data_IF_911182638830
#
_entry.id   IF_911182638830
#
_cell.length_a   1.000
_cell.length_b   1.000
_cell.length_c   1.000
_cell.angle_alpha   90.00
_cell.angle_beta   90.00
_cell.angle_gamma   90.00
#
_symmetry.space_group_name_H-M   'P 1'
#
loop_
_entity.id
_entity.type
_entity.pdbx_description
1 polymer ?
#
# COMPACT_ATOMS: atom_id res chain seq x y z
N UNK A 1 16.15 -76.06 51.21
CA UNK A 1 15.96 -75.41 49.48
C UNK A 1 15.35 -74.48 49.65
N UNK A 2 15.82 -73.31 48.82
CA UNK A 2 14.98 -71.86 48.83
C UNK A 2 15.29 -72.09 47.42
N UNK A 3 13.98 -71.49 46.50
CA UNK A 3 14.10 -71.20 45.10
C UNK A 3 13.60 -69.71 45.26
N UNK A 4 14.67 -68.95 44.49
CA UNK A 4 14.67 -68.14 43.50
C UNK A 4 14.15 -67.34 42.53
N UNK A 5 13.02 -67.22 42.72
CA UNK A 5 12.31 -66.72 41.66
C UNK A 5 13.03 -65.51 40.89
N UNK A 6 13.86 -65.28 40.18
CA UNK A 6 14.03 -64.48 38.78
C UNK A 6 12.68 -63.82 38.29
N UNK A 7 12.56 -62.72 38.53
CA UNK A 7 11.71 -61.70 37.43
C UNK A 7 12.53 -60.97 36.79
N UNK A 8 12.51 -61.41 35.43
CA UNK A 8 13.06 -60.70 34.49
C UNK A 8 11.94 -59.66 33.83
N UNK A 9 11.97 -58.49 33.71
CA UNK A 9 11.49 -57.68 33.89
C UNK A 9 12.13 -56.93 32.09
N UNK A 10 11.57 -57.19 31.28
CA UNK A 10 11.92 -57.03 29.86
C UNK A 10 10.89 -55.59 29.63
N UNK A 11 12.15 -54.37 29.55
CA UNK A 11 11.76 -53.04 29.34
C UNK A 11 11.16 -52.93 27.47
N UNK A 12 10.26 -52.89 27.40
CA UNK A 12 10.20 -52.01 25.98
C UNK A 12 9.80 -50.85 25.51
N UNK A 13 11.51 -50.76 25.09
CA UNK A 13 11.55 -49.38 24.35
C UNK A 13 10.87 -48.93 23.44
N UNK A 14 9.76 -48.49 23.63
CA UNK A 14 8.90 -48.11 21.83
C UNK A 14 9.95 -46.79 21.40
N UNK A 15 10.44 -47.04 20.53
CA UNK A 15 11.45 -46.14 19.55
C UNK A 15 10.20 -45.51 18.92
N UNK A 16 9.45 -44.62 19.15
CA UNK A 16 8.47 -43.51 18.80
C UNK A 16 9.26 -42.69 17.89
N UNK A 17 9.74 -43.76 16.48
CA UNK A 17 10.07 -42.47 15.42
C UNK A 17 8.96 -41.70 15.39
N UNK A 18 9.51 -40.03 15.93
CA UNK A 18 8.41 -39.35 15.52
C UNK A 18 8.97 -39.13 14.02
N UNK A 19 7.54 -38.92 13.30
CA UNK A 19 8.07 -38.42 11.97
C UNK A 19 8.29 -37.24 12.15
N UNK A 20 9.47 -36.62 12.22
CA UNK A 20 9.62 -35.34 11.53
C UNK A 20 9.06 -34.70 10.34
N UNK A 21 7.98 -34.64 9.83
CA UNK A 21 7.06 -33.86 8.98
C UNK A 21 8.12 -33.52 7.98
N UNK A 22 8.76 -34.36 7.21
CA UNK A 22 9.70 -33.34 5.93
C UNK A 22 8.71 -33.00 4.79
N UNK A 23 8.07 -31.68 6.06
CA UNK A 23 7.77 -30.29 5.13
C UNK A 23 9.27 -29.52 4.43
N UNK A 24 9.67 -30.64 3.27
CA UNK A 24 10.72 -30.11 2.89
C UNK A 24 10.38 -28.20 2.49
N UNK A 25 10.80 -27.26 2.84
CA UNK A 25 10.54 -26.07 3.15
C UNK A 25 10.07 -25.43 1.64
N UNK A 26 9.44 -26.06 0.77
CA UNK A 26 9.10 -25.36 -0.61
C UNK A 26 9.08 -23.90 -0.21
N UNK A 27 10.10 -23.40 -0.87
CA UNK A 27 10.09 -21.99 -1.19
C UNK A 27 9.11 -21.23 -1.94
N UNK A 28 7.84 -20.82 -1.30
CA UNK A 28 6.74 -20.28 -1.79
C UNK A 28 7.15 -19.05 -3.24
N UNK A 29 7.99 -18.57 -2.74
CA UNK A 29 8.58 -17.94 -3.75
C UNK A 29 8.98 -18.87 -4.86
N UNK A 30 9.63 -19.74 -5.19
CA UNK A 30 10.09 -20.10 -6.04
C UNK A 30 8.77 -20.79 -6.42
N UNK A 31 7.43 -21.14 -6.15
CA UNK A 31 6.67 -21.86 -6.39
C UNK A 31 4.98 -20.56 -7.61
N UNK A 32 5.39 -19.90 -6.57
CA UNK A 32 4.65 -17.79 -6.64
C UNK A 32 5.45 -17.35 -7.39
N UNK A 33 6.81 -17.43 -7.30
CA UNK A 33 7.52 -16.30 -8.76
C UNK A 33 7.28 -15.13 -8.20
N UNK A 34 7.38 -14.95 -7.04
CA UNK A 34 7.29 -13.76 -6.03
C UNK A 34 6.83 -13.81 -4.73
N UNK A 35 7.61 -12.95 -3.28
CA UNK A 35 7.73 -13.13 -2.11
C UNK A 35 6.42 -12.15 -1.33
N UNK A 36 5.62 -12.84 -0.92
CA UNK A 36 4.20 -12.65 -0.36
C UNK A 36 4.65 -12.46 1.06
N UNK A 37 5.67 -12.66 2.06
CA UNK A 37 6.17 -12.41 3.41
C UNK A 37 6.11 -11.59 3.89
N UNK A 38 6.00 -11.37 5.07
CA UNK A 38 6.62 -9.74 5.51
C UNK A 38 7.88 -9.19 5.25
N UNK A 39 8.71 -10.02 5.45
CA UNK A 39 10.32 -9.65 5.02
C UNK A 39 10.17 -8.87 3.77
N UNK A 40 9.14 -8.92 2.70
CA UNK A 40 9.05 -8.17 1.40
C UNK A 40 7.91 -7.58 1.48
N UNK A 41 7.38 -6.85 2.57
CA UNK A 41 6.29 -6.00 3.27
C UNK A 41 5.56 -6.46 1.71
N UNK A 42 5.02 -7.95 1.85
CA UNK A 42 3.96 -8.41 0.94
C UNK A 42 3.52 -8.40 -0.38
N UNK A 43 4.88 -8.20 -0.78
CA UNK A 43 5.16 -7.75 -2.41
C UNK A 43 5.72 -6.31 -2.75
N UNK A 44 5.47 -5.23 -1.37
CA UNK A 44 5.40 -3.85 -1.94
C UNK A 44 6.44 -3.12 -0.72
N UNK A 45 7.24 -3.46 -1.23
CA UNK A 45 8.81 -2.96 -0.43
C UNK A 45 8.82 -1.62 -1.04
N UNK A 46 8.49 -0.98 -1.75
CA UNK A 46 8.46 0.54 -1.61
C UNK A 46 7.05 1.48 -1.27
N UNK A 47 7.46 2.36 -0.22
CA UNK A 47 5.72 2.14 0.35
C UNK A 47 5.39 3.93 -0.44
N UNK A 48 3.87 4.04 -0.64
CA UNK A 48 3.09 4.77 -1.63
C UNK A 48 3.57 6.16 -1.69
N UNK A 49 4.31 6.93 -0.81
CA UNK A 49 4.31 7.95 -0.89
C UNK A 49 6.31 7.80 -1.56
N UNK A 50 6.51 7.11 -2.11
CA UNK A 50 7.73 6.98 -2.97
C UNK A 50 7.89 6.70 -4.27
N UNK A 51 8.22 7.79 -5.08
CA UNK A 51 8.35 7.89 -6.16
C UNK A 51 8.82 6.31 -7.07
N UNK A 52 8.05 6.00 -7.76
CA UNK A 52 8.13 4.40 -8.39
C UNK A 52 7.67 3.29 -7.73
N UNK A 53 6.72 3.64 -6.18
CA UNK A 53 6.38 2.30 -5.69
C UNK A 53 5.30 1.93 -6.22
N UNK A 54 4.46 0.57 -6.18
CA UNK A 54 3.68 -0.68 -6.94
C UNK A 54 3.14 -1.08 -5.88
N UNK A 55 1.72 -1.08 -5.99
CA UNK A 55 0.78 -1.60 -5.39
C UNK A 55 1.04 -3.38 -5.23
N UNK A 56 1.61 -3.48 -3.50
CA UNK A 56 1.92 -5.48 -3.57
C UNK A 56 1.05 -6.74 -4.08
N UNK A 57 -0.61 -6.26 -4.05
CA UNK A 57 -1.58 -6.77 -4.12
C UNK A 57 -2.74 -6.26 -4.57
N UNK A 58 -4.08 -7.03 -4.83
CA UNK A 58 -5.41 -6.22 -5.21
C UNK A 58 -6.15 -7.31 -4.96
N UNK A 59 -7.09 -6.84 -4.42
CA UNK A 59 -8.19 -7.39 -4.06
C UNK A 59 -9.32 -6.75 -3.88
N UNK A 60 -10.40 -7.55 -4.75
CA UNK A 60 -11.49 -7.19 -5.22
C UNK A 60 -12.33 -7.84 -6.07
N UNK A 61 -13.15 -7.42 -6.43
CA UNK A 61 -14.13 -8.86 -7.99
C UNK A 61 -13.70 -8.43 -9.21
N UNK A 62 -12.69 -7.70 -9.82
CA UNK A 62 -12.81 -7.15 -10.95
C UNK A 62 -10.95 -7.93 -10.95
N UNK A 63 -10.64 -8.63 -11.04
CA UNK A 63 -8.87 -9.05 -11.10
C UNK A 63 -8.12 -8.57 -12.32
N UNK A 64 -9.19 -8.83 -13.60
CA UNK A 64 -8.87 -8.30 -14.39
C UNK A 64 -8.36 -7.11 -15.21
N UNK A 65 -8.67 -5.88 -13.79
CA UNK A 65 -8.44 -4.51 -14.24
C UNK A 65 -6.74 -4.60 -13.79
N UNK A 66 -5.82 -5.08 -12.87
CA UNK A 66 -4.71 -4.93 -12.66
C UNK A 66 -3.76 -6.37 -13.52
N UNK A 67 -3.50 -6.52 -14.57
CA UNK A 67 -3.07 -7.50 -14.61
C UNK A 67 -1.87 -8.27 -14.75
N UNK A 68 -1.28 -7.31 -14.09
CA UNK A 68 0.45 -7.01 -13.30
C UNK A 68 0.49 -6.95 -12.12
N UNK A 69 -0.90 -7.03 -11.23
CA UNK A 69 -0.86 -7.03 -9.98
C UNK A 69 -1.29 -8.76 -9.28
N UNK A 70 -0.87 -8.86 -8.43
CA UNK A 70 -1.35 -10.01 -7.86
C UNK A 70 -2.79 -10.21 -7.07
N UNK A 71 -4.08 -10.47 -8.21
CA UNK A 71 -5.15 -10.33 -7.34
C UNK A 71 -5.56 -11.76 -6.57
N UNK A 72 -6.08 -11.47 -5.40
CA UNK A 72 -6.20 -12.29 -4.10
C UNK A 72 -7.38 -12.58 -4.23
N UNK A 73 -7.91 -13.29 -5.09
CA UNK A 73 -9.40 -13.99 -5.54
C UNK A 73 -9.32 -15.60 -4.54
N UNK A 74 -10.59 -16.13 -4.69
CA UNK A 74 -10.76 -17.20 -4.22
C UNK A 74 -9.32 -18.34 -4.47
N UNK A 75 -8.93 -18.77 -5.69
CA UNK A 75 -7.86 -19.61 -5.52
C UNK A 75 -6.64 -19.53 -5.48
N UNK A 76 -6.47 -18.02 -5.43
CA UNK A 76 -5.17 -17.58 -4.82
C UNK A 76 -5.19 -17.26 -3.05
N UNK A 77 -6.26 -17.43 -2.94
CA UNK A 77 -6.54 -17.33 -1.20
C UNK A 77 -6.78 -18.67 -0.53
N UNK A 78 -7.13 -19.54 -1.26
CA UNK A 78 -6.64 -21.21 -1.29
C UNK A 78 -5.70 -21.63 -0.90
N UNK A 79 -4.81 -21.22 -2.09
CA UNK A 79 -3.24 -21.86 -2.05
C UNK A 79 -2.69 -20.87 -0.74
N UNK A 80 -2.52 -19.63 -0.48
CA UNK A 80 -2.47 -18.59 0.52
C UNK A 80 -2.68 -19.33 1.69
N UNK A 81 -3.79 -20.19 2.23
CA UNK A 81 -3.66 -20.74 3.10
C UNK A 81 -3.35 -21.82 3.80
N UNK A 82 -2.26 -22.69 2.83
CA UNK A 82 -1.16 -23.10 3.09
C UNK A 82 0.02 -22.46 4.09
N UNK A 83 0.19 -21.45 4.05
CA UNK A 83 1.31 -20.50 4.51
C UNK A 83 1.11 -19.53 5.12
N UNK A 84 1.34 -20.08 6.57
CA UNK A 84 1.00 -18.85 7.42
C UNK A 84 1.86 -17.27 7.71
N UNK A 85 2.80 -17.47 7.11
CA UNK A 85 3.28 -16.55 7.05
C UNK A 85 3.27 -15.39 6.02
N UNK A 86 2.39 -15.77 5.08
CA UNK A 86 2.13 -15.33 3.47
C UNK A 86 1.32 -13.98 3.76
N UNK A 87 0.94 -13.12 3.11
CA UNK A 87 -0.21 -12.56 2.95
C UNK A 87 -1.36 -13.33 2.87
N UNK A 88 -2.73 -13.34 4.15
CA UNK A 88 -3.68 -14.05 3.98
C UNK A 88 -4.75 -13.07 2.80
N UNK A 89 -6.03 -13.74 2.42
CA UNK A 89 -6.67 -13.06 1.96
C UNK A 89 -7.88 -12.89 3.20
N UNK A 90 -8.58 -11.84 2.76
CA UNK A 90 -10.20 -11.89 4.16
C UNK A 90 -10.79 -13.14 3.86
N UNK A 91 -10.65 -13.41 5.64
CA UNK A 91 -11.68 -14.47 5.04
C UNK A 91 -12.89 -13.61 5.38
N UNK A 92 -14.01 -13.98 4.08
CA UNK A 92 -15.40 -13.83 3.97
C UNK A 92 -15.91 -14.57 5.30
N UNK A 93 -16.34 -13.96 6.46
CA UNK A 93 -16.21 -14.17 7.59
C UNK A 93 -18.38 -14.46 7.13
N UNK A 94 -18.55 -15.44 6.66
CA UNK A 94 -20.47 -15.49 6.69
C UNK A 94 -20.64 -15.49 8.17
N UNK A 95 -20.93 -14.24 8.09
CA UNK A 95 -21.77 -14.12 9.40
C UNK A 95 -23.41 -14.45 9.59
N UNK A 96 -23.10 -15.90 9.74
CA UNK A 96 -24.61 -16.62 9.80
C UNK A 96 -25.29 -15.62 11.33
N UNK A 97 -25.97 -14.43 10.74
CA UNK A 97 -26.83 -13.73 11.35
C UNK A 97 -27.17 -13.75 12.96
N UNK A 98 -26.37 -13.69 13.83
CA UNK A 98 -26.21 -13.09 15.22
C UNK A 98 -25.86 -11.49 15.34
N UNK A 99 -27.03 -10.80 15.77
CA UNK A 99 -27.78 -9.37 16.04
C UNK A 99 -26.16 -8.84 15.96
N UNK A 100 -26.04 -7.82 15.16
CA UNK A 100 -25.16 -6.85 14.42
C UNK A 100 -24.66 -6.46 15.72
N UNK A 101 -23.20 -6.85 16.23
CA UNK A 101 -22.60 -5.63 17.14
C UNK A 101 -22.21 -4.37 16.28
N UNK A 102 -22.55 -3.52 16.96
CA UNK A 102 -22.57 -2.04 16.20
C UNK A 102 -20.74 -2.00 15.62
N UNK A 103 -19.77 -2.41 15.94
CA UNK A 103 -19.03 -1.49 15.71
C UNK A 103 -17.72 -2.74 14.90
N UNK A 104 -17.54 -2.47 13.60
CA UNK A 104 -17.18 -3.34 12.63
C UNK A 104 -15.72 -4.01 13.57
N UNK A 105 -15.40 -3.38 14.30
CA UNK A 105 -13.85 -3.62 15.08
C UNK A 105 -12.72 -2.63 14.54
N UNK A 106 -13.18 -1.13 14.27
CA UNK A 106 -12.36 -0.08 14.03
C UNK A 106 -12.90 1.36 14.87
N UNK A 107 -11.72 1.90 15.13
CA UNK A 107 -12.23 3.47 15.11
C UNK A 107 -11.88 4.02 13.71
N UNK A 108 -12.56 5.21 13.20
CA UNK A 108 -12.15 6.59 12.07
C UNK A 108 -11.19 7.11 13.41
N UNK A 109 -10.15 7.89 12.95
CA UNK A 109 -8.76 8.33 13.47
C UNK A 109 -9.06 9.85 12.52
N UNK A 110 -9.37 9.30 11.46
CA UNK A 110 -9.38 11.49 10.82
C UNK A 110 -10.37 10.57 9.23
N UNK A 111 -11.10 11.46 8.84
CA UNK A 111 -11.50 11.41 7.16
C UNK A 111 -11.76 12.37 6.61
N UNK A 112 -11.69 12.36 4.96
CA UNK A 112 -11.64 12.91 3.91
C UNK A 112 -11.03 14.13 4.36
N UNK A 113 -9.58 13.61 4.20
CA UNK A 113 -8.16 14.84 4.39
C UNK A 113 -7.62 14.12 2.97
N UNK A 114 -6.84 15.79 2.15
CA UNK A 114 -5.77 15.49 1.16
C UNK A 114 -4.82 15.14 1.39
N UNK A 115 -4.52 14.08 2.17
CA UNK A 115 -2.66 13.80 2.43
C UNK A 115 -3.43 11.99 2.58
N UNK A 116 -2.37 11.47 2.90
CA UNK A 116 -1.73 9.90 3.59
C UNK A 116 -1.06 9.97 4.38
N UNK A 117 -1.12 8.88 5.71
CA UNK A 117 -0.07 8.39 6.12
C UNK A 117 0.76 8.22 5.53
N UNK A 118 2.17 8.40 6.38
CA UNK A 118 3.65 8.74 5.86
C UNK A 118 4.55 8.06 7.12
N UNK A 119 4.58 7.06 7.12
CA UNK A 119 5.07 5.99 8.72
C UNK A 119 6.18 5.03 8.63
N UNK A 120 6.77 4.88 9.51
CA UNK A 120 8.04 3.91 9.49
C UNK A 120 7.76 2.98 9.69
N UNK A 121 6.30 2.09 10.08
CA UNK A 121 6.22 1.18 10.74
C UNK A 121 4.93 0.65 9.73
N UNK A 122 5.65 1.43 8.31
CA UNK A 122 4.54 0.80 7.44
C UNK A 122 4.52 -0.90 7.06
N UNK A 123 3.82 -1.48 6.40
CA UNK A 123 3.69 -2.84 6.12
C UNK A 123 3.52 -3.44 4.91
N UNK A 124 2.47 -3.00 3.91
CA UNK A 124 2.48 -2.87 2.37
C UNK A 124 1.00 -2.03 1.75
N UNK A 125 1.11 -2.15 1.03
CA UNK A 125 0.02 -1.30 -0.02
C UNK A 125 -0.42 -2.22 -1.04
N UNK A 126 -2.07 -1.86 -1.33
CA UNK A 126 -2.89 -2.76 -2.21
C UNK A 126 -3.72 -1.47 -2.98
N UNK A 127 -4.49 -2.36 -3.90
CA UNK A 127 -5.03 -1.71 -4.21
C UNK A 127 -6.96 -2.02 -3.70
N UNK A 128 -7.94 -1.85 -3.50
CA UNK A 128 -9.21 -1.98 -3.12
C UNK A 128 -10.26 -1.37 -3.62
N UNK A 129 -11.45 -2.07 -3.76
CA UNK A 129 -12.64 -0.97 -4.31
C UNK A 129 -13.57 -0.58 -3.38
N UNK A 130 -13.54 -1.18 -2.11
CA UNK A 130 -13.94 -0.48 -0.94
C UNK A 130 -13.29 -0.46 0.74
N UNK A 131 -13.44 0.98 1.53
CA UNK A 131 -13.21 0.78 2.66
C UNK A 131 -13.21 -0.41 3.17
N UNK A 132 -14.07 -1.12 3.62
CA UNK A 132 -14.43 -2.13 3.79
C UNK A 132 -13.78 -3.74 3.26
N UNK A 133 -13.30 -3.24 2.56
CA UNK A 133 -12.47 -4.63 2.10
C UNK A 133 -10.73 -4.08 1.96
N UNK A 134 -10.51 -3.12 2.55
CA UNK A 134 -9.28 -2.57 3.30
C UNK A 134 -9.14 -2.97 4.56
N UNK A 135 -10.07 -2.75 5.52
CA UNK A 135 -9.87 -2.69 6.95
C UNK A 135 -10.04 -4.67 6.75
N UNK A 136 -10.48 -5.27 6.11
CA UNK A 136 -10.90 -6.93 5.84
C UNK A 136 -9.40 -7.60 5.88
N UNK A 137 -8.58 -6.59 4.59
CA UNK A 137 -7.29 -6.67 4.24
C UNK A 137 -6.16 -6.45 6.08
N UNK A 138 -6.57 -5.64 6.33
CA UNK A 138 -5.81 -5.50 7.84
C UNK A 138 -6.15 -6.20 8.60
N UNK A 139 -7.65 -7.03 8.92
CA UNK A 139 -7.34 -8.36 9.79
C UNK A 139 -6.80 -9.69 9.15
N UNK A 140 -6.46 -9.52 7.88
CA UNK A 140 -5.62 -10.97 7.49
C UNK A 140 -4.04 -10.63 7.66
N UNK A 141 -3.82 -9.23 7.73
CA UNK A 141 -2.40 -9.36 8.10
C UNK A 141 -1.88 -9.31 9.15
N UNK A 142 -0.75 -10.36 9.89
CA UNK A 142 -0.54 -10.61 11.43
C UNK A 142 -0.20 -9.09 11.72
N UNK A 143 -0.21 -8.50 12.48
CA UNK A 143 0.22 -7.34 13.09
C UNK A 143 -0.10 -6.13 12.57
N UNK A 144 -1.10 -5.93 11.83
CA UNK A 144 -1.76 -4.94 10.91
C UNK A 144 -2.71 -3.96 12.31
N UNK A 145 -2.54 -2.95 12.30
CA UNK A 145 -3.60 -2.22 13.65
C UNK A 145 -4.45 -0.69 12.97
N UNK A 146 -3.76 -0.84 12.42
CA UNK A 146 -4.28 0.72 11.03
C UNK A 146 -4.46 0.30 9.99
N UNK A 147 -5.23 1.15 9.22
CA UNK A 147 -5.58 1.08 8.02
C UNK A 147 -5.44 2.72 7.21
N UNK A 148 -4.53 3.18 6.18
CA UNK A 148 -5.51 4.56 5.70
C UNK A 148 -6.03 3.91 4.20
N UNK A 149 -6.80 4.49 3.78
CA UNK A 149 -7.64 4.29 2.47
C UNK A 149 -7.87 6.23 1.87
N UNK A 150 -6.94 5.89 0.73
CA UNK A 150 -7.52 7.10 0.11
C UNK A 150 -7.69 7.34 -1.67
N UNK A 151 -7.94 7.59 -2.28
CA UNK A 151 -7.12 7.98 -3.81
C UNK A 151 -6.34 8.61 -4.13
N UNK A 152 -5.52 7.79 -5.04
CA UNK A 152 -4.56 8.56 -5.41
C UNK A 152 -4.22 8.60 -6.80
N UNK A 153 -5.18 10.28 -7.02
CA UNK A 153 -5.50 10.64 -8.29
C UNK A 153 -4.76 10.67 -9.05
N UNK A 154 -5.05 10.66 -10.29
CA UNK A 154 -3.51 10.34 -11.73
C UNK A 154 -2.48 9.53 -11.40
N UNK A 155 -2.54 8.79 -10.27
CA UNK A 155 -1.41 7.81 -9.08
C UNK A 155 -1.25 6.44 -10.04
N UNK A 156 -0.52 5.78 -9.53
CA UNK A 156 -0.07 4.42 -10.24
C UNK A 156 -1.09 3.72 -11.19
N UNK A 157 -1.04 4.24 -12.46
CA UNK A 157 -1.42 3.40 -13.57
C UNK A 157 -2.65 4.36 -13.60
N UNK A 158 -3.62 5.03 -13.24
CA UNK A 158 -5.12 5.61 -13.90
C UNK A 158 -5.63 4.65 -12.82
N UNK A 159 -5.20 3.56 -11.94
CA UNK A 159 -6.30 3.53 -10.57
C UNK A 159 -7.93 4.16 -10.07
N UNK A 160 -9.24 3.88 -10.49
CA UNK A 160 -10.28 4.59 -9.88
C UNK A 160 -9.97 4.38 -8.21
N UNK A 161 -9.37 2.85 -8.51
CA UNK A 161 -9.75 1.69 -6.35
C UNK A 161 -8.93 2.60 -5.70
N UNK A 162 -9.44 2.50 -4.22
CA UNK A 162 -8.64 2.78 -3.17
C UNK A 162 -7.21 1.95 -3.06
N UNK A 163 -6.37 2.81 -2.87
CA UNK A 163 -4.95 2.71 -2.36
C UNK A 163 -5.35 2.44 -0.75
N UNK A 164 -4.87 1.04 -0.33
CA UNK A 164 -5.15 0.44 0.88
C UNK A 164 -3.82 0.11 1.47
N UNK A 165 -3.68 0.91 2.66
CA UNK A 165 -1.75 1.08 3.13
C UNK A 165 -2.08 0.68 4.70
N UNK A 166 -1.37 -0.27 4.93
CA UNK A 166 -1.34 -1.01 6.31
C UNK A 166 -0.10 -0.93 7.46
N UNK A 167 -0.53 -0.49 8.25
CA UNK A 167 0.75 0.25 9.37
C UNK A 167 0.56 -0.83 10.76
N UNK A 168 1.37 -0.97 11.27
CA UNK A 168 1.66 -1.88 12.40
C UNK A 168 0.80 -0.78 13.67
N UNK A 169 1.09 0.39 13.46
CA UNK A 169 0.58 1.13 14.60
C UNK A 169 -0.57 1.66 14.59
N UNK A 170 -1.27 2.58 15.39
CA UNK A 170 -2.80 3.50 14.94
C UNK A 170 -2.34 5.16 14.64
N UNK A 171 -2.19 5.43 13.71
CA UNK A 171 -2.21 7.29 13.60
C UNK A 171 -3.11 8.00 13.24
N UNK A 172 -3.04 9.28 13.23
CA UNK A 172 -3.86 10.27 13.41
C UNK A 172 -3.82 11.02 11.70
N UNK A 173 -4.86 12.05 11.53
CA UNK A 173 -4.12 13.25 10.73
C UNK A 173 -2.90 13.97 10.66
N UNK A 174 -2.02 13.66 12.22
CA UNK A 174 -1.20 14.71 11.91
C UNK A 174 0.08 13.62 11.39
N UNK A 175 -0.59 13.09 10.89
CA UNK A 175 0.53 11.58 10.38
C UNK A 175 0.64 11.85 9.00
N UNK A 176 -0.17 11.88 8.53
CA UNK A 176 -0.91 12.07 7.42
C UNK A 176 -0.14 13.67 6.66
N UNK A 177 0.72 13.68 5.81
CA UNK A 177 1.21 14.57 5.46
C UNK A 177 1.67 14.40 3.78
N UNK A 178 1.83 13.21 3.17
CA UNK A 178 1.78 12.47 1.85
C UNK A 178 0.60 13.17 1.04
N UNK A 179 0.77 14.48 0.61
CA UNK A 179 -0.31 15.36 -0.13
C UNK A 179 -0.04 14.97 -2.03
N UNK A 180 0.17 13.55 -1.82
CA UNK A 180 1.07 13.37 -3.55
C UNK A 180 1.91 14.55 -4.14
N UNK A 181 1.80 14.71 -5.39
CA UNK A 181 2.69 15.36 -6.24
C UNK A 181 3.70 14.88 -6.80
N UNK A 182 3.96 13.83 -6.96
CA UNK A 182 5.07 12.88 -7.18
C UNK A 182 4.55 12.97 -9.13
N UNK A 183 5.87 13.15 -10.16
CA UNK A 183 5.40 13.68 -11.47
C UNK A 183 5.75 11.45 -11.75
N UNK A 184 4.22 11.77 -12.73
CA UNK A 184 4.13 10.51 -13.79
C UNK A 184 4.17 10.18 -14.76
N UNK A 185 5.05 8.99 -15.23
CA UNK A 185 5.05 8.86 -17.05
C UNK A 185 4.44 9.26 -17.28
N UNK A 186 3.56 9.67 -17.90
CA UNK A 186 2.91 10.81 -18.53
C UNK A 186 3.14 12.42 -18.19
N UNK A 187 3.68 12.66 -16.86
CA UNK A 187 4.03 14.10 -17.01
C UNK A 187 2.73 14.72 -16.06
N UNK A 188 1.66 13.92 -15.94
CA UNK A 188 0.73 14.63 -14.69
C UNK A 188 1.14 14.29 -13.93
N UNK A 189 0.99 14.91 -12.31
CA UNK A 189 1.05 14.67 -11.09
C UNK A 189 -0.31 14.13 -9.97
N UNK A 190 -0.07 13.42 -9.45
CA UNK A 190 -0.63 12.76 -8.41
C UNK A 190 -0.87 13.59 -7.59
N UNK A 191 -2.16 13.28 -6.83
CA UNK A 191 -2.59 14.29 -5.67
C UNK A 191 -3.78 13.28 -4.56
N UNK A 192 -3.23 13.27 -3.66
CA UNK A 192 -4.41 12.27 -2.42
C UNK A 192 -5.83 12.76 -2.56
N UNK A 193 -6.98 12.03 -2.47
CA UNK A 193 -8.17 13.17 -2.00
C UNK A 193 -8.61 11.64 -1.20
N UNK A 194 -9.74 11.90 -0.73
CA UNK A 194 -10.54 10.96 0.16
C UNK A 194 -10.05 10.03 1.35
N UNK A 195 -8.97 10.58 1.95
CA UNK A 195 -8.09 9.77 2.67
C UNK A 195 -8.50 9.73 3.60
N UNK A 196 -9.34 8.19 4.73
CA UNK A 196 -9.58 7.98 5.78
C UNK A 196 -8.57 7.04 6.69
N UNK A 197 -8.74 7.08 7.91
CA UNK A 197 -7.55 6.60 9.14
C UNK A 197 -8.86 5.81 9.79
N UNK A 198 -8.19 4.49 9.74
CA UNK A 198 -8.81 3.22 10.73
C UNK A 198 -8.16 2.40 11.29
N UNK A 199 -8.08 3.03 13.01
CA UNK A 199 -7.52 1.76 13.92
C UNK A 199 -8.07 0.88 14.93
N UNK A 200 -7.73 -0.19 14.79
CA UNK A 200 -8.30 -1.59 15.26
C UNK A 200 -8.65 -1.21 16.61
N UNK A 201 -9.75 -1.34 17.31
CA UNK A 201 -10.53 -0.98 18.62
C UNK A 201 -9.66 -1.85 19.74
N UNK A 202 -9.17 -1.20 20.56
CA UNK A 202 -7.78 -2.03 21.94
C UNK A 202 -6.42 -1.38 21.55
N UNK A 203 -6.42 -0.87 19.89
CA UNK A 203 -4.61 -0.52 19.48
C UNK A 203 -4.93 1.32 19.76
N UNK A 204 -5.99 1.53 19.65
CA UNK A 204 -6.12 2.90 19.51
C UNK A 204 -5.70 3.76 21.21
N UNK A 205 -4.82 4.85 21.06
CA UNK A 205 -4.28 6.03 21.93
C UNK A 205 -5.42 6.04 22.83
N UNK A 206 -5.43 6.42 24.24
CA UNK A 206 -6.77 6.58 24.96
C UNK A 206 -6.91 7.81 24.30
N UNK A 207 -8.29 7.59 23.80
CA UNK A 207 -9.01 8.65 23.43
C UNK A 207 -8.88 9.87 24.78
N UNK A 208 -7.60 10.49 24.40
CA UNK A 208 -8.03 12.03 25.68
C UNK A 208 -8.90 12.80 24.74
N UNK A 209 -9.98 12.33 25.69
CA UNK A 209 -11.06 13.52 25.38
C UNK A 209 -10.61 14.93 25.68
N UNK A 210 -9.62 15.46 24.87
CA UNK A 210 -9.36 16.80 25.59
C UNK A 210 -11.15 17.31 24.91
N UNK A 211 -11.21 17.92 26.30
CA UNK A 211 -12.90 18.41 25.96
C UNK A 211 -13.04 19.44 24.88
N UNK A 212 -14.32 18.80 23.97
CA UNK A 212 -14.54 19.56 22.54
C UNK A 212 -14.39 21.25 23.18
N UNK A 213 -13.30 21.87 22.35
CA UNK A 213 -13.10 23.68 22.37
C UNK A 213 -14.82 24.00 23.06
N UNK A 214 -14.85 24.48 23.98
CA UNK A 214 -16.04 25.10 24.47
C UNK A 214 -15.83 25.86 23.43
N UNK A 215 -17.55 26.26 22.82
CA UNK A 215 -17.50 27.28 21.59
C UNK A 215 -17.11 28.55 22.36
N UNK A 216 -16.04 28.91 22.44
CA UNK A 216 -15.91 30.51 22.58
C UNK A 216 -16.86 31.14 21.47
N UNK A 217 -17.87 31.93 21.66
CA UNK A 217 -18.46 33.08 21.44
C UNK A 217 -17.81 34.17 20.61
N UNK A 218 -17.52 33.93 19.48
CA UNK A 218 -16.86 35.09 19.12
C UNK A 218 -17.88 36.36 19.02
N UNK A 219 -17.56 36.98 19.80
CA UNK A 219 -18.24 38.40 20.13
C UNK A 219 -18.26 38.69 18.46
N UNK A 220 -19.05 39.20 17.84
CA UNK A 220 -19.61 39.71 16.35
C UNK A 220 -18.88 41.30 16.48
N UNK A 221 -17.40 41.66 16.11
CA UNK A 221 -17.08 43.24 16.21
C UNK A 221 -17.37 43.68 14.81
N UNK A 222 -18.55 44.32 14.66
CA UNK A 222 -18.61 44.60 12.94
C UNK A 222 -17.36 45.72 12.90
N UNK A 223 -16.67 45.42 11.80
CA UNK A 223 -15.78 45.98 11.73
C UNK A 223 -16.27 46.34 9.98
N UNK A 224 -16.56 48.21 9.73
CA UNK A 224 -17.03 48.97 8.60
C UNK A 224 -16.51 48.44 7.58
N UNK A 225 -16.95 48.20 6.08
CA UNK A 225 -16.54 47.94 4.85
C UNK A 225 -15.91 48.81 4.81
N UNK A 226 -14.25 48.87 3.78
CA UNK A 226 -13.44 49.39 3.13
C UNK A 226 -13.36 49.13 1.74
N UNK A 227 -14.00 50.07 1.02
CA UNK A 227 -14.00 49.46 -0.27
C UNK A 227 -12.91 50.14 -0.75
N UNK A 228 -11.74 49.00 -1.18
CA UNK A 228 -11.07 49.43 -2.00
C UNK A 228 -11.09 48.91 -3.46
N UNK A 229 -11.45 49.77 -4.45
CA UNK A 229 -12.03 49.56 -6.15
C UNK A 229 -10.31 49.52 -6.31
N UNK A 230 -9.55 48.21 -6.94
CA UNK A 230 -8.96 48.15 -7.32
C UNK A 230 -9.28 47.84 -9.21
N UNK A 231 -9.20 48.72 -9.89
CA UNK A 231 -9.63 49.12 -11.26
C UNK A 231 -8.35 48.34 -12.22
N UNK A 232 -8.74 47.03 -12.59
CA UNK A 232 -7.65 46.30 -13.40
C UNK A 232 -8.16 46.38 -14.52
N UNK A 233 -7.57 46.97 -15.77
CA UNK A 233 -7.44 47.77 -16.84
C UNK A 233 -7.37 46.41 -17.70
N UNK A 234 -8.21 46.41 -18.38
CA UNK A 234 -8.42 45.18 -19.48
C UNK A 234 -7.67 45.34 -20.94
N UNK A 235 -6.63 45.01 -21.18
CA UNK A 235 -6.24 44.82 -22.43
C UNK A 235 -6.66 43.91 -23.22
N UNK A 236 -7.63 44.35 -24.41
CA UNK A 236 -7.91 43.00 -24.83
C UNK A 236 -6.56 43.19 -26.28
N UNK A 237 -6.16 42.00 -26.46
CA UNK A 237 -4.67 41.99 -27.46
C UNK A 237 -5.77 40.89 -28.94
N UNK A 238 -6.17 41.81 -29.55
CA UNK A 238 -6.30 40.72 -30.70
C UNK A 238 -5.73 39.88 -31.11
N UNK A 239 -6.01 38.81 -31.11
CA UNK A 239 -5.12 37.54 -31.89
C UNK A 239 -5.52 37.32 -33.30
N UNK A 240 -4.98 37.55 -34.46
CA UNK A 240 -5.75 37.29 -35.72
C UNK A 240 -5.30 35.95 -36.05
N UNK A 241 -6.64 35.03 -36.31
CA UNK A 241 -6.36 33.99 -36.97
C UNK A 241 -5.70 33.88 -38.33
N UNK A 242 -4.23 32.79 -38.02
CA UNK A 242 -4.06 32.81 -39.54
C UNK A 242 -4.29 31.52 -39.56
N UNK A 243 -5.22 31.35 -40.54
CA UNK A 243 -5.32 29.77 -41.25
C UNK A 243 -4.05 29.72 -42.24
N UNK A 244 -3.57 28.74 -42.28
CA UNK A 244 -2.55 27.70 -42.82
C UNK A 244 -2.52 25.99 -42.50
N UNK A 245 -3.23 26.08 -44.26
CA UNK A 245 -3.61 24.69 -44.62
C UNK A 245 -2.42 24.06 -45.54
N UNK A 246 -1.75 22.92 -44.60
CA UNK A 246 -0.69 22.05 -44.96
C UNK A 246 -0.50 21.04 -45.09
N UNK A 247 -1.20 20.65 -46.26
CA UNK A 247 -1.09 19.29 -46.52
C UNK A 247 0.09 18.36 -46.53
N UNK A 248 0.19 17.43 -45.47
CA UNK A 248 1.02 16.25 -45.35
C UNK A 248 0.60 15.30 -46.11
N UNK A 249 1.62 14.86 -47.19
CA UNK A 249 1.05 13.53 -47.67
C UNK A 249 2.34 12.19 -47.34
N UNK A 250 1.52 11.55 -46.55
CA UNK A 250 2.79 10.66 -46.06
C UNK A 250 2.79 9.21 -46.68
N UNK A 251 4.25 8.85 -47.02
CA UNK A 251 4.23 8.09 -47.83
C UNK A 251 4.95 6.49 -47.05
N UNK A 252 4.17 5.69 -46.88
CA UNK A 252 4.90 4.37 -45.79
C UNK A 252 5.90 3.57 -46.59
N UNK A 253 7.07 3.96 -45.58
CA UNK A 253 8.00 3.07 -46.30
C UNK A 253 8.80 2.29 -44.79
N UNK A 254 8.03 1.10 -45.04
CA UNK A 254 8.20 0.25 -43.78
C UNK A 254 9.98 -0.28 -43.93
N UNK A 255 10.54 -0.17 -42.61
CA UNK A 255 11.97 -0.62 -42.51
C UNK A 255 11.76 -1.07 -41.70
N UNK A 256 12.57 -2.45 -41.95
CA UNK A 256 12.25 -3.58 -41.48
C UNK A 256 14.01 -3.70 -40.54
N UNK A 257 14.25 -3.63 -39.20
CA UNK A 257 15.61 -3.63 -38.98
C UNK A 257 15.87 -4.68 -37.73
N UNK A 258 16.55 -5.90 -38.64
CA UNK A 258 17.21 -6.88 -37.81
C UNK A 258 17.70 -6.19 -36.42
N UNK A 259 17.37 -6.58 -35.59
CA UNK A 259 17.82 -6.82 -33.87
C UNK A 259 18.80 -7.93 -33.45
N UNK A 260 20.03 -8.20 -33.97
CA UNK A 260 21.11 -8.94 -33.31
C UNK A 260 21.43 -8.23 -31.91
N UNK A 261 20.61 -9.38 -31.12
CA UNK A 261 21.03 -9.18 -29.29
C UNK A 261 22.55 -9.57 -29.71
N UNK A 262 23.01 -8.80 -29.13
CA UNK A 262 24.77 -9.22 -27.97
C UNK A 262 24.61 -9.58 -26.64
N UNK A 263 24.43 -10.22 -26.03
CA UNK A 263 24.74 -10.15 -24.60
C UNK A 263 25.76 -9.70 -24.10
N UNK A 264 25.56 -8.33 -23.22
CA UNK A 264 27.04 -7.75 -22.21
C UNK A 264 27.17 -8.84 -21.37
N UNK A 265 28.76 -8.71 -20.95
CA UNK A 265 29.38 -9.58 -20.11
C UNK A 265 29.35 -9.57 -18.46
N UNK A 266 29.24 -10.10 -17.74
CA UNK A 266 28.46 -9.87 -15.91
C UNK A 266 30.14 -9.35 -15.69
N UNK A 267 29.78 -8.24 -14.75
CA UNK A 267 30.64 -7.64 -13.80
C UNK A 267 29.86 -6.82 -12.58
N UNK A 268 30.59 -6.35 -11.72
CA UNK A 268 31.23 -7.39 -10.39
C UNK A 268 29.83 -6.68 -9.18
N UNK A 269 30.34 -7.91 -8.17
CA UNK A 269 29.06 -7.46 -7.15
C UNK A 269 30.22 -6.42 -5.67
N UNK A 270 29.02 -5.85 -5.74
CA UNK A 270 29.54 -4.65 -4.31
C UNK A 270 30.04 -5.15 -3.30
N UNK A 271 31.03 -5.42 -2.84
CA UNK A 271 31.35 -5.29 -1.17
C UNK A 271 31.50 -3.89 -0.93
N UNK A 272 30.36 -3.77 0.37
CA UNK A 272 30.38 -2.34 0.75
C UNK A 272 29.03 -1.80 1.85
N UNK A 273 29.69 -2.49 2.93
CA UNK A 273 28.48 -2.23 4.32
C UNK A 273 28.80 -0.91 4.55
N UNK A 274 28.10 0.57 4.49
CA UNK A 274 27.84 1.89 4.86
C UNK A 274 27.11 2.13 5.68
N UNK A 275 27.60 2.29 7.09
CA UNK A 275 26.60 2.83 7.98
C UNK A 275 25.59 4.00 7.38
N UNK A 276 24.68 4.10 8.18
CA UNK A 276 23.71 5.23 7.74
C UNK A 276 23.66 6.30 9.10
N UNK A 277 24.13 7.20 9.29
CA UNK A 277 24.02 8.09 10.35
C UNK A 277 22.43 8.78 10.07
N UNK A 278 21.44 8.56 10.76
CA UNK A 278 20.29 9.90 11.06
C UNK A 278 21.00 11.03 10.75
N UNK A 279 20.49 12.10 9.88
CA UNK A 279 19.99 13.60 10.17
C UNK A 279 19.45 14.27 8.93
N UNK A 280 18.43 14.61 9.07
CA UNK A 280 17.34 16.09 8.72
C UNK A 280 17.67 16.37 7.15
N UNK A 281 16.65 16.94 6.33
CA UNK A 281 16.36 17.38 5.15
C UNK A 281 15.14 17.70 4.74
N UNK A 282 15.27 19.23 4.82
CA UNK A 282 15.54 20.58 3.85
C UNK A 282 15.47 20.08 2.72
N UNK A 283 14.91 20.47 1.70
CA UNK A 283 14.11 20.03 0.45
C UNK A 283 15.01 19.80 -0.69
N UNK A 284 15.09 18.18 -1.07
CA UNK A 284 15.75 18.14 -2.47
C UNK A 284 15.47 18.10 -3.69
N UNK A 285 15.84 19.31 -4.49
CA UNK A 285 15.86 19.25 -5.76
C UNK A 285 16.79 18.43 -6.19
N UNK A 286 16.45 17.32 -6.60
CA UNK A 286 16.95 15.97 -7.79
C UNK A 286 17.53 16.52 -9.23
N UNK A 287 18.66 16.12 -9.75
CA UNK A 287 18.41 16.60 -10.80
C UNK A 287 17.79 15.88 -11.82
N UNK A 288 17.07 16.69 -13.22
CA UNK A 288 16.78 16.05 -14.26
C UNK A 288 17.96 15.63 -15.17
N UNK A 289 17.22 14.69 -15.55
CA UNK A 289 17.85 13.95 -16.89
C UNK A 289 18.57 12.40 -16.37
N UNK A 290 17.58 11.38 -16.07
CA UNK A 290 18.28 9.75 -16.76
C UNK A 290 16.88 9.63 -17.16
N UNK A 291 17.18 8.99 -18.89
CA UNK A 291 15.98 8.49 -19.44
C UNK A 291 16.39 7.25 -19.35
N UNK A 292 15.29 5.80 -19.74
CA UNK A 292 15.44 4.88 -20.85
C UNK A 292 14.06 4.77 -20.94
#
# INVERSE_FOLDING_TARGET
MYFVLHLCAASITLSGALAAEMFAQVDINAVLGFDAGPDNFYNARTPPWVAGATPGWYYGPNPEKYPDLWALHETMCRLLAYYPEALHCPTVTVTITVAPSPSDGYIQTFDNITAAVQADDFMTFGLVETVNDCKAMCDSVPGCTFVNSFHDVNGKGGSTDLTCSLFKFCHTSADADNAGGQSQPDGSLDFITDSDGWCKVGNAPPVTTNPAPTPTSTSSTKTSAHTSTTTSKIISTTTTKATSTTKATSTTKAKSTTTTKRFPPPFPTPTGVGRFHQCGGFGYKGPKNWWV
#
